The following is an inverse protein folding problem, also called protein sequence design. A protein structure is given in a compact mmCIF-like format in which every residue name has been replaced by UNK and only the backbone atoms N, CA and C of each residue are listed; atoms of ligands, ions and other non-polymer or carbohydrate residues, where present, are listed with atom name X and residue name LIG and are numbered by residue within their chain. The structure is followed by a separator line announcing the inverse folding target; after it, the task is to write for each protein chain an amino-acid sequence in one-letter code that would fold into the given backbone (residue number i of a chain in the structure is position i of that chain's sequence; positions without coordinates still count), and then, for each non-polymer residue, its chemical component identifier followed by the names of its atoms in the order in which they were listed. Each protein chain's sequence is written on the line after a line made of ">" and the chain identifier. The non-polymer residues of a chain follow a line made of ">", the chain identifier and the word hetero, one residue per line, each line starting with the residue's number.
data_IF_381666685673
#
_entry.id   IF_381666685673
#
_cell.length_a   1.000
_cell.length_b   1.000
_cell.length_c   1.000
_cell.angle_alpha   90.00
_cell.angle_beta   90.00
_cell.angle_gamma   90.00
#
_symmetry.space_group_name_H-M   'P 1'
#
loop_
_entity.id
_entity.type
_entity.pdbx_description
1 polymer ?
#
# COMPACT_ATOMS: atom_id res chain seq x y z
N UNK A 1 -11.53 6.04 25.30
CA UNK A 1 -9.67 6.00 24.58
C UNK A 1 -9.28 6.35 25.97
N UNK A 2 -9.46 7.46 26.19
CA UNK A 2 -8.43 8.07 27.27
C UNK A 2 -8.54 7.20 28.58
N UNK A 3 -9.65 7.34 28.94
CA UNK A 3 -9.76 6.06 30.35
C UNK A 3 -9.20 4.49 30.08
N UNK A 4 -8.45 4.08 29.03
CA UNK A 4 -8.35 3.20 28.90
C UNK A 4 -7.01 3.09 29.25
N UNK A 5 -6.29 4.07 28.36
CA UNK A 5 -5.16 4.38 27.99
C UNK A 5 -4.52 4.29 30.06
N UNK A 6 -5.44 5.22 30.42
CA UNK A 6 -4.86 5.84 32.21
C UNK A 6 -4.83 4.30 32.84
N UNK A 7 -6.19 3.53 32.72
CA UNK A 7 -5.98 2.08 33.67
C UNK A 7 -4.81 1.05 33.01
N UNK A 8 -4.21 1.49 31.77
CA UNK A 8 -3.34 0.68 31.29
C UNK A 8 -2.09 1.11 30.43
N UNK A 9 -1.16 1.81 31.16
CA UNK A 9 -0.17 2.37 30.34
C UNK A 9 0.80 1.72 29.83
N UNK A 10 0.53 0.60 29.86
CA UNK A 10 1.39 -0.49 29.17
C UNK A 10 1.08 -0.51 27.54
N UNK A 11 -0.05 -0.59 27.57
CA UNK A 11 -1.27 -0.52 26.13
C UNK A 11 -0.64 0.84 25.72
N UNK A 12 -0.86 2.06 26.01
CA UNK A 12 -0.74 3.37 25.27
C UNK A 12 1.09 3.41 25.02
N UNK A 13 2.10 2.89 25.99
CA UNK A 13 3.58 2.74 25.38
C UNK A 13 3.53 1.96 23.88
N UNK A 14 2.88 0.22 23.95
CA UNK A 14 3.04 -0.04 23.11
C UNK A 14 2.15 0.11 21.95
N UNK A 15 1.01 0.48 21.95
CA UNK A 15 0.13 1.13 20.46
C UNK A 15 0.95 2.05 20.01
N UNK A 16 1.48 3.43 21.00
CA UNK A 16 2.48 4.03 20.31
C UNK A 16 3.68 3.47 19.59
N UNK A 17 4.18 2.73 19.66
CA UNK A 17 5.45 1.90 19.14
C UNK A 17 4.99 1.21 18.19
N UNK A 18 3.89 0.41 17.91
CA UNK A 18 3.18 0.09 16.58
C UNK A 18 2.83 1.14 16.02
N UNK A 19 1.76 2.27 16.22
CA UNK A 19 1.56 3.14 15.16
C UNK A 19 3.25 3.87 14.97
N UNK A 20 3.83 4.02 15.16
CA UNK A 20 5.56 4.77 15.23
C UNK A 20 6.35 3.91 13.97
N UNK A 21 5.73 2.36 14.44
CA UNK A 21 6.65 1.54 13.13
C UNK A 21 5.62 1.55 11.95
N UNK A 22 4.34 1.35 12.43
CA UNK A 22 3.44 1.49 10.92
C UNK A 22 3.11 2.29 9.76
N UNK A 23 3.54 3.37 10.98
CA UNK A 23 3.52 4.75 10.14
C UNK A 23 5.18 5.11 9.37
N UNK A 24 6.14 4.53 9.70
CA UNK A 24 7.47 4.48 9.43
C UNK A 24 7.39 3.54 8.11
N UNK A 25 7.02 2.06 8.04
CA UNK A 25 6.59 1.83 7.04
C UNK A 25 5.98 1.78 5.89
N UNK A 26 4.98 2.37 6.34
CA UNK A 26 3.71 3.28 5.28
C UNK A 26 4.45 4.67 4.43
N UNK A 27 5.26 5.61 5.21
CA UNK A 27 5.79 6.42 4.54
C UNK A 27 7.15 6.09 3.73
N UNK A 28 7.56 4.83 4.30
CA UNK A 28 8.95 4.77 2.93
C UNK A 28 8.15 3.58 1.74
N UNK A 29 7.05 2.92 2.06
CA UNK A 29 6.13 2.51 0.96
C UNK A 29 5.75 3.68 0.01
N UNK A 30 5.10 4.70 0.33
CA UNK A 30 4.85 5.75 -0.28
C UNK A 30 5.59 6.86 -0.43
N UNK A 31 6.79 6.77 0.00
CA UNK A 31 7.89 7.79 -0.89
C UNK A 31 8.50 6.93 -1.95
N UNK A 32 8.86 5.57 -2.00
CA UNK A 32 9.65 4.56 -3.01
C UNK A 32 8.18 4.49 -3.94
N UNK A 33 6.57 4.48 -3.58
CA UNK A 33 5.88 4.93 -4.70
C UNK A 33 5.66 5.55 -5.36
N UNK A 34 5.88 6.74 -5.04
CA UNK A 34 6.40 8.28 -5.68
C UNK A 34 7.06 8.19 -6.60
N UNK A 35 8.80 7.83 -5.93
CA UNK A 35 9.70 7.98 -6.86
C UNK A 35 9.93 6.81 -8.13
N UNK A 36 8.80 5.72 -7.95
CA UNK A 36 8.96 4.99 -8.89
C UNK A 36 8.38 5.39 -9.96
N UNK A 37 8.49 4.31 -10.99
CA UNK A 37 7.44 4.63 -12.44
C UNK A 37 6.47 4.21 -12.47
N UNK A 38 5.70 4.16 -13.68
CA UNK A 38 4.13 3.45 -13.61
C UNK A 38 4.14 2.07 -13.71
N UNK A 39 5.33 1.48 -14.21
CA UNK A 39 5.70 0.23 -14.60
C UNK A 39 5.99 -0.70 -13.74
N UNK A 40 7.31 -0.12 -12.76
CA UNK A 40 7.43 -0.59 -11.30
C UNK A 40 6.42 -0.52 -10.45
N UNK A 41 5.61 0.21 -10.50
CA UNK A 41 4.43 0.40 -9.33
C UNK A 41 3.36 -1.03 -9.48
N UNK A 42 3.01 -1.39 -11.08
CA UNK A 42 2.68 -2.60 -11.55
C UNK A 42 3.26 -3.65 -11.03
N UNK A 43 3.86 -3.46 -11.32
CA UNK A 43 5.43 -4.52 -11.33
C UNK A 43 5.10 -5.17 -9.51
N UNK A 44 5.50 -3.61 -8.80
CA UNK A 44 5.24 -4.37 -7.70
C UNK A 44 4.32 -5.09 -6.95
N UNK A 45 3.16 -4.40 -7.58
CA UNK A 45 1.78 -4.49 -6.89
C UNK A 45 1.91 -6.27 -7.37
N UNK A 46 1.71 -6.70 -8.64
CA UNK A 46 2.06 -8.05 -8.82
C UNK A 46 2.87 -9.01 -8.11
N UNK A 47 3.60 -8.18 -7.51
CA UNK A 47 5.00 -9.08 -6.62
C UNK A 47 4.28 -9.07 -5.47
N UNK A 48 3.79 -8.00 -4.63
CA UNK A 48 3.94 -7.94 -2.97
C UNK A 48 2.34 -8.40 -3.07
N UNK A 49 1.46 -8.25 -3.85
CA UNK A 49 -0.28 -8.45 -3.52
C UNK A 49 -0.67 -9.07 -4.68
N UNK A 50 -0.27 -10.06 -5.02
CA UNK A 50 -1.10 -10.70 -6.30
C UNK A 50 -2.46 -10.89 -6.34
N UNK A 51 -2.99 -11.26 -5.07
CA UNK A 51 -4.38 -11.48 -4.97
C UNK A 51 -5.15 -10.65 -5.08
N UNK A 52 -4.78 -8.91 -4.88
CA UNK A 52 -5.46 -8.30 -4.82
C UNK A 52 -5.88 -7.68 -6.96
N UNK A 53 -5.22 -8.29 -7.62
CA UNK A 53 -5.58 -8.35 -9.22
C UNK A 53 -6.75 -9.30 -9.60
N UNK A 54 -6.89 -10.15 -8.76
CA UNK A 54 -8.08 -11.11 -9.18
C UNK A 54 -9.32 -10.14 -8.34
N UNK A 55 -9.58 -9.58 -7.13
CA UNK A 55 -10.75 -9.06 -6.17
C UNK A 55 -10.91 -7.93 -6.32
N UNK A 56 -10.03 -6.93 -7.32
CA UNK A 56 -10.00 -5.53 -7.82
C UNK A 56 -10.41 -5.39 -8.68
N UNK A 57 -11.75 -4.71 -9.29
CA UNK A 57 -11.71 -4.23 -10.70
C UNK A 57 -10.22 -3.45 -11.43
N UNK A 58 -10.24 -3.72 -12.56
CA UNK A 58 -8.98 -3.06 -13.36
C UNK A 58 -8.50 -1.69 -12.89
N UNK A 59 -9.98 -0.85 -13.15
CA UNK A 59 -9.95 0.38 -13.42
C UNK A 59 -10.00 1.21 -12.00
N UNK A 60 -10.20 0.40 -10.77
CA UNK A 60 -10.16 0.73 -9.45
C UNK A 60 -8.19 0.73 -9.14
N UNK A 61 -7.84 0.17 -9.44
CA UNK A 61 -6.39 -0.22 -9.59
C UNK A 61 -5.47 0.71 -10.24
N UNK A 62 -6.31 0.52 -11.57
CA UNK A 62 -5.39 1.93 -12.37
C UNK A 62 -5.47 3.35 -11.99
N UNK A 63 -6.32 3.58 -11.15
CA UNK A 63 -6.68 4.96 -10.61
C UNK A 63 -5.83 5.05 -9.03
N UNK A 64 -5.90 4.10 -8.36
CA UNK A 64 -4.48 3.62 -7.43
C UNK A 64 -3.24 3.79 -7.89
N UNK A 65 -2.79 3.30 -9.02
CA UNK A 65 -1.80 3.43 -9.82
C UNK A 65 -1.37 4.48 -10.12
N UNK A 66 -2.05 5.56 -10.51
CA UNK A 66 -2.14 6.67 -11.15
C UNK A 66 -2.06 6.79 -12.28
N UNK A 67 -2.12 5.56 -13.26
CA UNK A 67 -2.74 5.30 -14.49
C UNK A 67 -3.93 4.85 -15.27
N UNK A 68 -3.63 5.54 -16.39
CA UNK A 68 -4.90 4.67 -17.21
C UNK A 68 -5.45 3.74 -17.62
N UNK A 69 -6.97 2.71 -16.98
CA UNK A 69 -7.09 1.12 -17.21
C UNK A 69 -6.18 1.05 -18.35
N UNK A 70 -6.05 1.24 -19.67
CA UNK A 70 -5.19 0.88 -21.25
C UNK A 70 -4.19 0.46 -20.50
N UNK A 71 -3.32 1.81 -20.29
CA UNK A 71 -1.74 1.33 -19.39
C UNK A 71 -1.32 0.50 -18.87
N UNK A 72 -2.57 0.21 -17.88
CA UNK A 72 -2.06 -1.04 -17.01
C UNK A 72 -2.38 -2.28 -18.05
N UNK A 73 -3.33 -2.06 -18.48
CA UNK A 73 -3.91 -3.54 -19.32
C UNK A 73 -2.01 -4.07 -20.04
N UNK A 74 -2.37 -2.59 -20.99
CA UNK A 74 -0.69 -2.80 -21.92
C UNK A 74 -0.02 -3.60 -21.07
N UNK A 75 1.00 -3.06 -19.78
CA UNK A 75 1.76 -3.35 -18.70
C UNK A 75 1.88 -4.83 -18.35
N UNK A 76 0.14 -5.40 -17.85
CA UNK A 76 0.21 -6.65 -17.32
C UNK A 76 0.48 -7.52 -18.64
N UNK A 77 -0.14 -7.28 -20.21
CA UNK A 77 0.53 -8.04 -21.11
C UNK A 77 1.67 -8.36 -21.51
N UNK A 78 2.39 -7.52 -21.07
CA UNK A 78 3.99 -6.87 -21.33
C UNK A 78 4.92 -8.00 -20.51
N UNK A 79 3.74 -8.38 -19.03
CA UNK A 79 4.88 -9.01 -17.83
C UNK A 79 4.23 -10.43 -17.78
N UNK A 80 3.03 -10.88 -18.48
CA UNK A 80 2.81 -12.26 -18.68
C UNK A 80 3.60 -12.80 -20.01
#
# INVERSE_FOLDING_TARGET
>A
EKDMYNKHPQLESMTRRMMEENFSQVQEEFAAFIASSPEERVKTLLMKRPSLIDRVPQHQLASYLGITPESLSRIKKRIE
#
